data_IF_174606250152
#
_entry.id   IF_174606250152
#
_cell.length_a   1.000
_cell.length_b   1.000
_cell.length_c   1.000
_cell.angle_alpha   90.00
_cell.angle_beta   90.00
_cell.angle_gamma   90.00
#
_symmetry.space_group_name_H-M   'P 1'
#
loop_
_entity.id
_entity.type
_entity.pdbx_description
1 polymer ?
#
# COMPACT_ATOMS: atom_id res chain seq x y z
N UNK A 1 14.51 -1.72 3.86
CA UNK A 1 14.29 -0.90 2.51
C UNK A 1 13.62 0.19 2.39
N UNK A 2 13.23 1.72 1.56
CA UNK A 2 12.65 2.56 2.17
C UNK A 2 11.88 2.53 0.86
N UNK A 3 10.71 2.66 0.28
CA UNK A 3 9.47 2.97 -0.92
C UNK A 3 8.68 3.74 -0.81
N UNK A 4 8.55 5.15 -1.56
CA UNK A 4 7.54 5.64 -1.49
C UNK A 4 5.91 5.15 -1.76
N UNK A 5 5.31 5.34 -0.94
CA UNK A 5 4.21 4.95 -1.39
C UNK A 5 2.99 6.11 -1.68
N UNK A 6 2.16 5.84 -2.70
CA UNK A 6 0.98 6.87 -3.02
C UNK A 6 -0.09 6.43 -1.85
N UNK A 7 -0.69 7.30 -1.29
CA UNK A 7 -2.13 7.20 -0.67
C UNK A 7 -3.24 8.03 -1.10
N UNK A 8 -3.97 7.61 -1.79
CA UNK A 8 -5.51 7.74 -2.28
C UNK A 8 -6.59 8.39 -1.58
N UNK A 9 -7.12 9.18 -1.17
CA UNK A 9 -8.31 9.37 -0.55
C UNK A 9 -9.96 8.91 -1.46
N UNK A 10 -10.60 7.82 -1.44
CA UNK A 10 -11.78 7.53 -1.82
C UNK A 10 -12.41 8.35 -0.97
N UNK A 11 -14.04 7.91 -1.63
CA UNK A 11 -15.43 8.23 -0.91
C UNK A 11 -15.36 7.95 0.46
N UNK A 12 -15.25 6.03 0.68
CA UNK A 12 -14.99 6.01 2.11
C UNK A 12 -13.88 4.84 2.52
N UNK A 13 -13.08 5.09 1.58
CA UNK A 13 -11.56 4.34 2.01
C UNK A 13 -10.66 4.97 2.00
N UNK A 14 -9.71 4.03 1.53
CA UNK A 14 -8.25 4.76 0.98
C UNK A 14 -7.56 3.45 -0.09
N UNK A 15 -6.83 3.83 -1.13
CA UNK A 15 -6.55 2.95 -1.59
C UNK A 15 -4.45 3.47 -1.81
N UNK A 16 -3.65 2.53 -1.75
CA UNK A 16 -2.50 2.82 -1.58
C UNK A 16 -1.65 1.95 -3.00
N UNK A 17 -0.21 2.66 -3.26
CA UNK A 17 0.06 1.82 -4.63
C UNK A 17 1.80 1.75 -3.94
N UNK A 18 2.57 1.37 -4.71
CA UNK A 18 4.21 1.28 -4.48
C UNK A 18 4.43 1.98 -6.13
N UNK A 19 4.92 2.76 -6.31
CA UNK A 19 5.25 3.27 -7.84
C UNK A 19 6.37 1.75 -8.41
N UNK A 20 7.59 1.85 -7.66
CA UNK A 20 8.08 1.26 -7.87
C UNK A 20 8.18 -0.14 -7.63
N UNK A 21 6.95 -0.67 -7.48
CA UNK A 21 6.54 -2.15 -7.46
C UNK A 21 5.33 -2.42 -8.05
N UNK A 22 5.23 -2.34 -9.21
CA UNK A 22 3.70 -2.29 -10.38
C UNK A 22 3.12 -3.83 -9.88
N UNK A 23 1.74 -3.23 -9.42
CA UNK A 23 0.85 -4.71 -9.22
C UNK A 23 0.72 -4.60 -7.65
N UNK A 24 1.47 -3.70 -6.48
CA UNK A 24 1.78 -4.26 -5.21
C UNK A 24 0.83 -2.45 -5.04
N UNK A 25 -0.23 -3.73 -4.79
CA UNK A 25 -1.57 -2.46 -4.29
C UNK A 25 -2.30 -2.99 -3.27
N UNK A 26 -2.88 -1.79 -2.26
CA UNK A 26 -3.92 -2.44 -0.84
C UNK A 26 -5.00 -1.26 -0.64
N UNK A 27 -5.93 -1.66 -0.26
CA UNK A 27 -6.74 -0.68 0.37
C UNK A 27 -7.25 -0.88 1.99
N UNK A 28 -7.91 0.42 2.35
CA UNK A 28 -7.33 0.18 4.23
C UNK A 28 -8.95 1.44 4.50
N UNK A 29 -9.45 1.27 5.35
CA UNK A 29 -10.21 2.61 6.06
C UNK A 29 -9.87 3.14 6.71
N UNK A 30 -8.74 3.32 7.34
CA UNK A 30 -7.94 4.33 7.94
C UNK A 30 -6.05 4.26 7.55
N UNK A 31 -6.01 5.63 7.56
CA UNK A 31 -4.46 5.95 6.99
C UNK A 31 -3.24 4.42 7.86
N UNK A 32 -3.65 4.15 8.91
CA UNK A 32 -3.25 3.37 9.61
C UNK A 32 -2.76 1.65 9.26
N UNK A 33 -4.25 1.47 8.88
CA UNK A 33 -4.75 0.19 8.42
C UNK A 33 -4.00 0.14 6.91
N UNK A 34 -4.19 1.02 6.05
CA UNK A 34 -3.39 0.89 4.70
C UNK A 34 -1.78 1.24 4.99
N UNK A 35 -0.96 1.60 6.28
CA UNK A 35 0.18 1.60 6.00
C UNK A 35 0.69 0.53 6.26
N UNK A 36 0.10 -0.50 7.53
CA UNK A 36 0.43 -1.64 7.70
C UNK A 36 0.28 -2.97 6.55
N UNK A 37 -1.02 -2.52 6.25
CA UNK A 37 -1.52 -3.86 4.66
C UNK A 37 -0.15 -3.33 3.45
N UNK A 38 -0.25 -2.30 3.47
CA UNK A 38 1.07 -1.88 2.68
C UNK A 38 2.47 -2.68 2.65
N UNK A 39 2.80 -2.38 3.77
CA UNK A 39 4.04 -3.15 4.34
C UNK A 39 4.49 -4.35 4.26
N UNK A 40 2.50 -5.07 4.64
CA UNK A 40 2.66 -6.51 4.48
C UNK A 40 2.91 -6.73 2.41
N UNK A 41 2.25 -6.14 1.70
CA UNK A 41 2.21 -6.17 0.72
C UNK A 41 3.38 -5.96 0.04
N UNK A 42 4.54 -5.31 0.25
CA UNK A 42 5.86 -4.69 -0.03
C UNK A 42 6.82 -6.21 0.21
N UNK A 43 6.35 -6.51 2.09
CA UNK A 43 7.08 -7.54 2.36
C UNK A 43 6.84 -9.04 1.48
N UNK A 44 5.45 -9.43 0.78
CA UNK A 44 4.87 -10.36 0.17
C UNK A 44 5.40 -10.25 -0.83
N UNK A 45 5.15 -8.91 -2.01
CA UNK A 45 6.02 -8.85 -3.12
C UNK A 45 7.97 -9.38 -3.12
N UNK A 46 8.11 -8.89 -2.67
CA UNK A 46 9.71 -9.10 -2.82
C UNK A 46 10.03 -10.78 -2.19
N UNK A 47 9.41 -11.49 -1.63
CA UNK A 47 9.37 -12.56 -1.07
C UNK A 47 8.88 -13.45 -2.42
N UNK A 48 7.95 -12.81 -2.99
CA UNK A 48 7.61 -13.91 -4.53
C UNK A 48 9.00 -14.29 -5.26
#
# INVERSE_FOLDING_TARGET
>A
MRYAIIIEKAENNYSAYVPDLPGCVTTGKTLEEIAENMKEAIQFHLDG
#
